data_IF_101538613597
#
_entry.id   IF_101538613597
#
_cell.length_a   1.000
_cell.length_b   1.000
_cell.length_c   1.000
_cell.angle_alpha   90.00
_cell.angle_beta   90.00
_cell.angle_gamma   90.00
#
_symmetry.space_group_name_H-M   'P 1'
#
loop_
_entity.id
_entity.type
_entity.pdbx_description
1 polymer ?
#
# COMPACT_ATOMS: atom_id res chain seq x y z
N UNK A 1 -24.01 -21.74 -18.11
CA UNK A 1 -22.54 -21.74 -18.26
C UNK A 1 -22.05 -21.43 -16.64
N UNK A 2 -22.10 -22.80 -16.17
CA UNK A 2 -21.37 -23.16 -14.95
C UNK A 2 -19.82 -23.14 -14.55
N UNK A 3 -18.88 -21.95 -14.59
CA UNK A 3 -17.69 -22.32 -14.31
C UNK A 3 -17.42 -22.68 -13.30
N UNK A 4 -16.96 -24.21 -12.94
CA UNK A 4 -16.31 -24.57 -11.64
C UNK A 4 -15.03 -24.10 -11.39
N UNK A 5 -14.38 -23.59 -10.88
CA UNK A 5 -13.07 -23.40 -10.59
C UNK A 5 -12.83 -24.16 -9.65
N UNK A 6 -12.20 -25.38 -9.77
CA UNK A 6 -11.24 -25.92 -8.74
C UNK A 6 -10.20 -26.48 -9.53
N UNK A 7 -8.88 -25.53 -9.03
CA UNK A 7 -7.51 -25.83 -9.37
C UNK A 7 -6.62 -25.22 -7.80
N UNK A 8 -6.09 -26.39 -7.61
CA UNK A 8 -4.74 -26.61 -6.37
C UNK A 8 -3.27 -25.72 -6.91
N UNK A 9 -3.64 -24.29 -6.73
CA UNK A 9 -2.33 -23.57 -6.80
C UNK A 9 -1.92 -22.91 -5.96
N UNK A 10 -0.61 -23.25 -5.48
CA UNK A 10 0.50 -22.35 -4.53
C UNK A 10 0.90 -21.53 -5.02
N UNK A 11 0.55 -20.60 -6.09
CA UNK A 11 0.63 -19.48 -6.22
C UNK A 11 -0.54 -18.15 -6.63
N UNK A 12 -0.49 -17.12 -5.87
CA UNK A 12 -1.52 -16.01 -6.02
C UNK A 12 -0.78 -15.16 -7.38
N UNK A 13 -1.64 -15.58 -8.27
CA UNK A 13 -2.02 -14.77 -9.78
C UNK A 13 -3.08 -13.94 -9.21
N UNK A 14 -3.32 -13.30 -8.30
CA UNK A 14 -3.93 -12.16 -8.11
C UNK A 14 -4.30 -11.00 -8.96
N UNK A 15 -5.39 -10.55 -9.83
CA UNK A 15 -4.82 -9.03 -10.53
C UNK A 15 -4.27 -7.90 -9.40
N UNK A 16 -4.70 -7.81 -8.01
CA UNK A 16 -3.98 -7.15 -7.24
C UNK A 16 -2.59 -7.01 -7.17
N UNK A 17 -1.93 -8.36 -7.75
CA UNK A 17 -0.32 -7.93 -7.54
C UNK A 17 0.32 -7.62 -9.01
N UNK A 18 -0.18 -7.00 -9.35
CA UNK A 18 0.46 -6.14 -10.28
C UNK A 18 -0.73 -4.79 -10.80
N UNK A 19 -1.05 -4.17 -9.53
CA UNK A 19 -1.36 -3.40 -9.15
C UNK A 19 -3.24 -2.95 -9.61
N UNK A 20 -4.07 -4.07 -10.02
CA UNK A 20 -4.76 -3.68 -10.93
C UNK A 20 -6.10 -4.11 -9.77
N UNK A 21 -7.61 -3.47 -9.72
CA UNK A 21 -7.95 -3.49 -8.87
C UNK A 21 -9.23 -4.60 -8.95
N UNK A 22 -9.62 -5.47 -8.25
CA UNK A 22 -10.27 -6.81 -8.27
C UNK A 22 -11.71 -6.81 -8.03
N UNK A 23 -12.49 -7.17 -8.61
CA UNK A 23 -13.97 -7.17 -7.85
C UNK A 23 -13.95 -8.77 -7.09
N UNK A 24 -14.63 -8.46 -6.41
CA UNK A 24 -14.69 -9.68 -5.16
C UNK A 24 -16.18 -10.70 -5.39
N UNK A 25 -15.96 -12.06 -5.18
CA UNK A 25 -17.39 -12.57 -4.87
C UNK A 25 -18.75 -12.22 -4.52
N UNK A 26 -18.62 -11.21 -3.29
CA UNK A 26 -19.55 -10.45 -2.65
C UNK A 26 -20.31 -9.16 -3.71
N UNK A 27 -19.21 -8.73 -4.35
CA UNK A 27 -19.26 -7.67 -5.16
C UNK A 27 -18.50 -6.41 -4.33
N UNK A 28 -18.35 -6.39 -3.47
CA UNK A 28 -17.14 -5.56 -2.87
C UNK A 28 -15.67 -5.48 -4.10
N UNK A 29 -15.40 -4.36 -3.98
CA UNK A 29 -14.01 -3.78 -5.23
C UNK A 29 -12.53 -4.06 -4.02
N UNK A 30 -12.36 -5.12 -4.26
CA UNK A 30 -11.05 -4.89 -3.39
C UNK A 30 -9.77 -3.95 -4.34
N UNK A 31 -9.06 -3.07 -3.38
CA UNK A 31 -8.41 -1.85 -3.95
C UNK A 31 -7.03 -2.93 -4.41
N UNK A 32 -6.73 -2.00 -5.61
CA UNK A 32 -5.16 -2.55 -6.03
C UNK A 32 -3.80 -2.71 -4.60
N UNK A 33 -3.46 -3.52 -4.68
CA UNK A 33 -2.00 -4.21 -3.64
C UNK A 33 -0.91 -3.44 -4.14
N UNK A 34 -0.65 -2.48 -3.15
CA UNK A 34 0.49 -1.50 -3.35
C UNK A 34 1.35 -1.91 -2.05
N UNK A 35 2.99 -1.98 -2.86
CA UNK A 35 3.66 -2.57 -2.07
C UNK A 35 4.59 -1.50 -1.67
N UNK A 36 5.25 -1.54 -0.52
CA UNK A 36 6.63 -0.24 -0.47
C UNK A 36 7.53 -0.71 -0.59
N UNK A 37 7.91 -1.98 -0.15
CA UNK A 37 9.68 -2.72 -0.76
C UNK A 37 10.05 -2.18 0.14
N UNK A 38 11.60 -1.73 -0.08
CA UNK A 38 12.14 -1.26 0.40
C UNK A 38 12.55 0.32 0.67
N UNK A 39 11.36 0.80 0.11
CA UNK A 39 10.96 2.48 0.91
C UNK A 39 9.91 2.49 1.47
N UNK A 40 10.02 1.50 2.62
CA UNK A 40 9.02 1.30 3.45
C UNK A 40 9.81 2.06 4.96
N UNK A 41 10.89 2.18 4.38
CA UNK A 41 12.12 2.81 5.40
C UNK A 41 11.69 4.62 5.44
N UNK A 42 11.58 4.96 4.34
CA UNK A 42 10.93 6.19 4.00
C UNK A 42 10.06 6.32 4.12
N UNK A 43 8.79 5.89 4.38
CA UNK A 43 7.52 5.84 5.12
C UNK A 43 7.14 6.16 6.34
N UNK A 44 8.42 5.43 7.03
CA UNK A 44 8.07 5.44 8.72
C UNK A 44 8.01 6.34 9.63
N UNK A 45 9.23 7.69 8.60
CA UNK A 45 9.10 9.00 9.18
C UNK A 45 7.72 9.92 8.95
N UNK A 46 6.83 9.53 8.22
CA UNK A 46 5.68 10.02 8.17
C UNK A 46 4.51 9.58 9.50
N UNK A 47 5.14 8.48 9.96
CA UNK A 47 4.46 8.14 10.79
C UNK A 47 4.85 8.38 12.69
N UNK A 48 3.60 9.14 13.53
CA UNK A 48 3.73 9.23 15.05
C UNK A 48 4.34 8.05 15.55
N UNK A 49 5.07 8.16 16.62
CA UNK A 49 5.47 7.10 17.83
C UNK A 49 4.08 6.42 18.15
N UNK A 50 4.40 5.21 18.11
CA UNK A 50 2.84 3.92 18.10
C UNK A 50 1.99 4.18 17.71
N UNK A 51 1.73 5.05 16.27
CA UNK A 51 0.20 4.89 15.18
C UNK A 51 1.22 4.06 13.77
N UNK A 52 0.12 3.60 13.59
CA UNK A 52 0.21 2.49 12.56
C UNK A 52 -0.54 3.75 11.11
N UNK A 53 -1.06 4.47 11.20
CA UNK A 53 -1.53 5.06 9.79
C UNK A 53 -1.28 6.48 10.06
N UNK A 54 -1.07 7.35 8.79
CA UNK A 54 -0.89 8.82 8.46
C UNK A 54 -1.94 9.29 7.07
N UNK A 55 -1.72 10.52 7.28
CA UNK A 55 -2.73 11.04 6.23
C UNK A 55 -1.56 11.46 5.03
N UNK A 56 -2.29 12.09 3.78
CA UNK A 56 -2.28 12.58 3.06
C UNK A 56 -1.74 14.02 3.64
N UNK A 57 -2.46 14.68 4.30
CA UNK A 57 -2.31 16.21 4.97
C UNK A 57 -0.50 15.71 5.91
N UNK A 58 -0.57 15.09 6.60
CA UNK A 58 0.63 14.31 7.25
C UNK A 58 1.94 14.70 6.64
N UNK A 59 1.99 14.08 5.39
CA UNK A 59 2.87 13.68 4.55
C UNK A 59 2.95 15.33 3.79
N UNK A 60 2.37 16.34 3.41
CA UNK A 60 2.37 17.26 2.52
C UNK A 60 2.75 18.31 3.63
N UNK A 61 2.49 18.44 5.11
CA UNK A 61 2.99 19.11 6.16
C UNK A 61 4.31 18.62 6.40
N UNK A 62 5.04 17.84 5.91
CA UNK A 62 6.34 17.56 6.99
C UNK A 62 7.02 17.93 5.78
N UNK A 63 6.86 17.50 4.71
CA UNK A 63 7.36 17.60 2.88
C UNK A 63 7.75 19.45 2.64
N UNK A 64 7.13 19.96 3.09
CA UNK A 64 6.63 21.71 3.23
C UNK A 64 7.09 22.37 4.65
N UNK A 65 7.58 21.15 5.56
CA UNK A 65 8.25 21.68 6.40
C UNK A 65 9.55 22.96 6.23
N UNK A 66 10.11 23.62 6.83
CA UNK A 66 11.41 24.51 6.41
C UNK A 66 12.54 23.08 7.42
N UNK A 67 13.16 23.12 5.52
CA UNK A 67 14.57 22.25 6.06
C UNK A 67 15.36 22.70 7.40
N UNK A 68 15.33 22.72 8.18
CA UNK A 68 15.93 22.62 9.80
C UNK A 68 16.94 21.30 9.72
N UNK A 69 16.78 20.33 9.20
CA UNK A 69 17.34 18.94 9.48
C UNK A 69 17.97 18.37 8.15
N UNK A 70 17.96 18.23 7.57
CA UNK A 70 18.37 17.62 6.11
C UNK A 70 19.98 18.40 5.86
N UNK A 71 20.90 18.00 6.70
CA UNK A 71 21.92 18.10 6.60
C UNK A 71 22.79 16.81 8.03
N UNK A 72 23.18 15.54 7.19
CA UNK A 72 24.06 14.56 8.15
C UNK A 72 23.94 13.58 7.06
N UNK A 73 25.23 13.99 6.30
CA UNK A 73 26.20 13.32 6.56
C UNK A 73 26.45 11.57 6.08
#
# INVERSE_FOLDING_TARGET
MQVCFELPARTRALLSTIGLAQQRRDGTVELPLLTAGDDLACIAQFLRPGQTRYTAVDVVQQLLAPAAAQRSA
#
